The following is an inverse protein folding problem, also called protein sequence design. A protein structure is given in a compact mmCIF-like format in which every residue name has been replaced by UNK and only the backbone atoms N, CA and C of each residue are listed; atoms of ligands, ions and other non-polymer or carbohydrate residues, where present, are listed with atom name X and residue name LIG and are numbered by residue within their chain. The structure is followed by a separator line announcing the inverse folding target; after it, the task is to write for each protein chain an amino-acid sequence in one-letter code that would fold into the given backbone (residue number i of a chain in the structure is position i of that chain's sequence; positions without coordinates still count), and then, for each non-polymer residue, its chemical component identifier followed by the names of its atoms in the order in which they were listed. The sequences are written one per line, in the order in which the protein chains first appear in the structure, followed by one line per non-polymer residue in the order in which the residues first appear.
data_IF_573128745349
#
_entry.id   IF_573128745349
#
_cell.length_a   1.000
_cell.length_b   1.000
_cell.length_c   1.000
_cell.angle_alpha   90.00
_cell.angle_beta   90.00
_cell.angle_gamma   90.00
#
_symmetry.space_group_name_H-M   'P 1'
#
loop_
_entity.id
_entity.type
_entity.pdbx_description
1 polymer ?
#
# COMPACT_ATOMS: atom_id res chain seq x y z
N UNK A 1 -19.02 6.35 25.38
CA UNK A 1 -18.00 7.37 24.04
C UNK A 1 -19.17 7.67 23.15
N UNK A 2 -18.75 9.02 22.52
CA UNK A 2 -19.11 9.47 21.42
C UNK A 2 -18.44 9.42 20.26
N UNK A 3 -19.13 9.74 19.07
CA UNK A 3 -18.27 9.76 17.88
C UNK A 3 -16.99 10.84 17.95
N UNK A 4 -17.69 12.21 18.30
CA UNK A 4 -16.76 13.08 18.19
C UNK A 4 -15.41 13.00 19.15
N UNK A 5 -15.90 12.36 20.26
CA UNK A 5 -14.58 11.97 20.87
C UNK A 5 -13.72 11.44 20.78
N UNK A 6 -13.83 10.27 19.67
CA UNK A 6 -13.09 9.29 18.73
C UNK A 6 -12.55 10.00 18.10
N UNK A 7 -13.06 10.77 17.07
CA UNK A 7 -12.35 12.09 16.16
C UNK A 7 -11.21 12.22 16.78
N UNK A 8 -11.47 13.04 18.31
CA UNK A 8 -10.83 14.12 18.72
C UNK A 8 -9.29 13.17 19.28
N UNK A 9 -9.42 11.77 19.33
CA UNK A 9 -8.86 11.11 20.21
C UNK A 9 -8.01 10.72 19.05
N UNK A 10 -8.55 10.12 18.00
CA UNK A 10 -7.42 10.35 16.66
C UNK A 10 -6.63 11.62 16.52
N UNK A 11 -7.07 12.31 16.15
CA UNK A 11 -6.58 13.74 15.78
C UNK A 11 -5.22 14.20 16.88
N UNK A 12 -5.32 13.89 18.32
CA UNK A 12 -5.10 14.23 19.27
C UNK A 12 -3.29 12.85 18.71
N UNK A 13 -3.74 11.92 18.81
CA UNK A 13 -2.63 10.57 18.26
C UNK A 13 -1.95 10.48 17.50
N UNK A 14 -2.41 11.73 16.08
CA UNK A 14 -1.72 11.76 15.37
C UNK A 14 -0.88 12.92 14.90
N UNK A 15 -1.25 14.01 15.68
CA UNK A 15 -0.74 15.25 16.02
C UNK A 15 0.33 14.91 16.84
N UNK A 16 0.22 14.35 17.97
CA UNK A 16 1.15 14.27 19.21
C UNK A 16 1.00 15.75 19.98
N UNK A 17 -0.27 16.22 19.90
CA UNK A 17 0.15 18.08 19.98
C UNK A 17 -1.74 18.52 20.23
N UNK A 18 -2.07 19.02 21.62
CA UNK A 18 -3.57 19.32 21.70
C UNK A 18 -3.98 20.22 20.49
N UNK A 19 -3.02 21.58 20.68
CA UNK A 19 -3.16 22.63 19.85
C UNK A 19 -3.88 22.24 18.53
N UNK A 20 -2.75 21.72 17.98
CA UNK A 20 -2.56 20.95 16.52
C UNK A 20 -3.66 20.39 15.52
N UNK A 21 -4.33 19.27 17.09
CA UNK A 21 -5.58 18.51 16.85
C UNK A 21 -6.25 19.73 17.01
N UNK A 22 -6.57 19.88 17.51
CA UNK A 22 -8.17 21.48 17.79
C UNK A 22 -8.08 22.34 16.66
N UNK A 23 -7.02 22.73 16.33
CA UNK A 23 -7.02 23.59 14.24
C UNK A 23 -7.29 22.52 13.62
N UNK A 24 -6.62 21.22 13.73
CA UNK A 24 -7.05 20.50 12.22
C UNK A 24 -8.84 19.75 12.70
N UNK A 25 -9.32 19.69 13.47
CA UNK A 25 -10.68 19.28 13.46
C UNK A 25 -11.67 20.33 13.77
N UNK A 26 -11.29 22.13 13.71
CA UNK A 26 -11.86 23.19 14.13
C UNK A 26 -12.48 23.44 15.15
N UNK A 27 -11.62 23.18 16.23
CA UNK A 27 -12.22 23.43 17.71
C UNK A 27 -11.44 24.28 18.56
N UNK A 28 -11.70 24.49 19.73
CA UNK A 28 -10.95 25.34 20.62
C UNK A 28 -10.20 24.04 21.20
N UNK A 29 -8.79 24.29 22.04
CA UNK A 29 -8.51 23.41 22.70
C UNK A 29 -8.41 22.64 23.63
N UNK A 30 -9.15 23.69 24.52
CA UNK A 30 -9.38 23.53 26.04
C UNK A 30 -11.04 22.49 26.00
N UNK A 31 -11.93 22.74 24.87
CA UNK A 31 -13.50 22.04 24.15
C UNK A 31 -12.63 20.50 23.86
N UNK A 32 -11.67 20.82 22.98
CA UNK A 32 -11.03 19.08 22.82
C UNK A 32 -10.50 18.30 23.79
N UNK A 33 -9.65 19.39 24.93
CA UNK A 33 -8.68 18.49 25.92
C UNK A 33 -10.18 18.07 26.91
N UNK A 34 -11.42 18.80 27.08
CA UNK A 34 -12.19 18.32 27.83
C UNK A 34 -13.21 16.85 27.36
N UNK A 35 -13.15 17.13 26.15
CA UNK A 35 -14.07 15.67 25.64
C UNK A 35 -12.48 14.42 25.47
N UNK A 36 -11.79 14.62 25.09
CA UNK A 36 -10.22 13.65 25.76
C UNK A 36 -10.81 13.32 26.72
N UNK A 37 -10.85 14.11 28.39
CA UNK A 37 -11.29 13.71 28.89
C UNK A 37 -12.23 13.04 29.76
N UNK A 38 -13.49 13.54 29.22
CA UNK A 38 -14.22 12.33 29.81
C UNK A 38 -14.41 11.36 28.73
N UNK A 39 -13.84 11.32 27.91
CA UNK A 39 -13.63 9.71 27.29
C UNK A 39 -12.61 9.16 28.28
N UNK A 40 -11.75 9.32 28.33
CA UNK A 40 -10.97 8.58 29.34
C UNK A 40 -11.63 8.46 30.92
N UNK A 41 -12.16 9.31 31.31
CA UNK A 41 -12.68 9.29 32.67
C UNK A 41 -13.73 7.62 32.31
N UNK A 42 -14.89 7.82 30.75
CA UNK A 42 -15.67 6.74 30.94
C UNK A 42 -14.93 5.65 30.80
N UNK A 43 -14.17 5.55 30.01
CA UNK A 43 -13.27 4.22 30.04
C UNK A 43 -12.21 3.76 30.89
N UNK A 44 -12.42 4.87 31.76
CA UNK A 44 -11.43 4.35 33.09
C UNK A 44 -9.85 4.18 33.13
N UNK A 45 -9.32 4.67 31.95
CA UNK A 45 -7.93 4.82 31.81
C UNK A 45 -7.60 6.14 31.41
N UNK A 46 -6.32 6.97 31.24
CA UNK A 46 -5.84 7.31 30.68
C UNK A 46 -5.05 7.28 29.23
N UNK A 47 -5.97 7.97 28.11
CA UNK A 47 -5.27 7.25 26.87
C UNK A 47 -4.17 7.83 26.29
N UNK A 48 -3.43 9.35 27.22
CA UNK A 48 -2.48 9.62 26.72
C UNK A 48 -1.77 10.49 27.71
N UNK A 49 -0.18 10.31 27.72
CA UNK A 49 0.87 10.20 28.60
C UNK A 49 1.47 11.91 28.49
N UNK A 50 1.58 12.84 29.73
CA UNK A 50 1.87 14.18 29.41
C UNK A 50 3.11 14.10 29.86
N UNK A 51 4.06 12.79 29.38
CA UNK A 51 5.28 13.14 30.74
C UNK A 51 6.49 13.55 29.66
N UNK A 52 6.82 14.73 30.15
CA UNK A 52 8.39 15.65 30.05
C UNK A 52 7.79 16.38 28.93
N UNK A 53 6.30 16.81 28.74
CA UNK A 53 6.06 17.85 27.57
C UNK A 53 5.90 17.56 26.25
N UNK A 54 5.92 15.91 25.79
CA UNK A 54 5.88 14.99 24.88
C UNK A 54 4.68 14.27 25.02
N UNK A 55 3.12 14.17 24.31
CA UNK A 55 2.33 13.60 23.80
C UNK A 55 2.43 12.26 23.39
N UNK A 56 2.63 11.14 23.93
CA UNK A 56 2.45 10.00 24.13
C UNK A 56 1.35 9.01 24.42
N UNK A 57 0.78 8.10 23.00
CA UNK A 57 0.00 7.18 23.51
C UNK A 57 0.21 6.20 24.87
N UNK A 58 -0.68 6.01 25.94
CA UNK A 58 -0.46 4.89 27.02
C UNK A 58 -1.26 4.11 26.00
N UNK A 59 -0.21 2.76 26.79
CA UNK A 59 -0.95 1.08 26.26
C UNK A 59 -2.53 1.06 26.28
N UNK A 60 -3.52 1.97 27.11
CA UNK A 60 -4.62 2.04 26.87
C UNK A 60 -5.04 3.09 25.14
N UNK A 61 -4.49 3.70 25.12
CA UNK A 61 -4.53 4.53 23.71
C UNK A 61 -4.01 3.76 22.74
N UNK A 62 -2.71 2.98 22.95
CA UNK A 62 -2.55 2.03 22.06
C UNK A 62 -3.49 0.82 21.11
N UNK A 63 -4.07 0.59 22.38
CA UNK A 63 -5.52 -0.41 22.11
C UNK A 63 -6.16 0.22 21.94
N UNK A 64 -6.47 1.50 22.02
CA UNK A 64 -7.79 1.80 21.50
C UNK A 64 -8.06 2.53 19.71
N UNK A 65 -6.48 2.75 19.81
CA UNK A 65 -6.56 3.82 18.15
C UNK A 65 -7.12 3.07 16.93
N UNK A 66 -6.30 2.02 16.73
CA UNK A 66 -6.91 0.55 15.93
C UNK A 66 -8.39 1.00 15.28
N UNK A 67 -9.12 0.70 17.07
CA UNK A 67 -10.61 0.64 17.02
C UNK A 67 -11.04 1.58 16.44
N UNK A 68 -10.51 2.81 17.15
CA UNK A 68 -11.24 4.23 16.74
C UNK A 68 -11.18 4.50 15.52
N UNK A 69 -10.30 4.07 14.73
CA UNK A 69 -9.93 4.62 13.33
C UNK A 69 -10.64 3.62 12.29
N UNK A 70 -11.08 2.72 12.84
CA UNK A 70 -11.80 1.41 12.35
C UNK A 70 -13.42 2.43 12.73
N UNK A 71 -13.96 2.66 13.91
CA UNK A 71 -15.55 2.81 13.89
C UNK A 71 -15.27 4.44 12.91
N UNK A 72 -14.52 5.18 13.32
CA UNK A 72 -14.70 6.55 12.15
C UNK A 72 -14.96 6.01 10.64
N UNK A 73 -13.71 5.29 9.74
CA UNK A 73 -13.97 4.92 8.96
C UNK A 73 -15.50 3.80 8.44
N UNK A 74 -15.67 3.09 9.19
CA UNK A 74 -17.03 2.54 8.86
C UNK A 74 -18.18 3.37 9.05
N UNK A 75 -18.30 4.65 10.08
CA UNK A 75 -19.28 5.40 9.95
C UNK A 75 -19.28 6.44 8.32
N UNK A 76 -17.91 6.97 8.01
CA UNK A 76 -17.66 7.46 6.72
C UNK A 76 -18.12 6.76 5.23
N UNK A 77 -17.95 5.18 5.79
CA UNK A 77 -18.04 4.15 4.73
C UNK A 77 -20.11 4.00 4.84
N UNK A 78 -20.69 4.23 5.85
CA UNK A 78 -22.04 4.11 6.13
C UNK A 78 -22.86 5.40 5.25
N UNK A 79 -22.42 6.58 5.70
CA UNK A 79 -22.23 7.61 4.63
C UNK A 79 -22.34 7.81 3.67
N UNK A 80 -21.36 7.14 2.78
CA UNK A 80 -21.49 7.37 1.68
C UNK A 80 -22.17 6.07 0.44
N UNK A 81 -22.23 4.99 1.86
CA UNK A 81 -23.37 4.28 0.68
C UNK A 81 -24.58 4.71 1.11
N UNK A 82 -25.33 5.66 2.19
CA UNK A 82 -26.53 6.03 2.08
C UNK A 82 -26.55 7.04 0.76
N UNK A 83 -25.60 7.99 0.72
CA UNK A 83 -25.47 8.73 -0.12
C UNK A 83 -25.67 8.42 -1.77
N UNK A 84 -24.88 6.78 -2.06
CA UNK A 84 -24.96 6.42 -3.18
C UNK A 84 -26.18 6.54 -3.95
N UNK A 85 -27.15 5.62 -2.94
CA UNK A 85 -28.26 5.52 -2.71
C UNK A 85 -29.21 6.77 -3.47
N UNK A 86 -28.87 7.66 -2.94
CA UNK A 86 -29.86 9.02 -2.59
C UNK A 86 -29.35 9.64 -4.19
N UNK A 87 -27.57 9.65 -4.95
CA UNK A 87 -27.09 10.23 -5.88
C UNK A 87 -26.51 9.13 -6.51
N UNK A 88 -26.96 8.41 -7.15
CA UNK A 88 -26.54 7.36 -8.43
C UNK A 88 -24.96 7.78 -9.14
N UNK A 89 -24.49 9.20 -8.91
CA UNK A 89 -23.05 9.76 -9.68
C UNK A 89 -22.12 10.47 -8.61
N UNK A 90 -22.19 9.81 -7.68
CA UNK A 90 -21.06 10.44 -6.57
C UNK A 90 -20.45 9.69 -5.80
N UNK A 91 -19.79 9.22 -5.56
CA UNK A 91 -18.63 8.20 -4.64
C UNK A 91 -17.33 8.33 -4.66
N UNK A 92 -17.09 7.40 -3.61
CA UNK A 92 -15.15 7.44 -3.27
C UNK A 92 -14.90 6.41 -3.13
N UNK A 93 -13.78 5.46 -4.00
CA UNK A 93 -12.95 4.64 -4.34
C UNK A 93 -11.60 4.33 -3.53
N UNK A 94 -11.23 3.78 -2.81
CA UNK A 94 -9.92 4.15 -1.79
C UNK A 94 -9.23 3.03 -1.91
N UNK A 95 -8.56 3.32 -3.37
CA UNK A 95 -7.10 1.47 -3.28
C UNK A 95 -6.28 1.75 -2.81
N UNK A 96 -5.12 0.43 -2.62
CA UNK A 96 -3.99 0.30 -2.02
C UNK A 96 -3.82 -0.38 -3.01
N UNK A 97 -2.14 0.34 -3.47
CA UNK A 97 -1.19 -0.76 -4.52
C UNK A 97 -0.01 -0.74 -4.16
N UNK A 98 0.85 -1.58 -4.31
CA UNK A 98 2.08 -1.38 -4.47
C UNK A 98 2.48 -0.46 -5.82
N UNK A 99 3.50 0.26 -5.97
CA UNK A 99 4.36 1.06 -6.43
C UNK A 99 4.28 0.21 -8.40
N UNK A 100 4.63 -0.79 -8.64
CA UNK A 100 5.00 -1.33 -9.63
C UNK A 100 3.24 -1.93 -9.93
N UNK A 101 2.52 -1.73 -9.27
CA UNK A 101 1.06 -1.89 -9.87
C UNK A 101 0.25 -0.73 -10.18
N UNK A 102 0.94 0.39 -9.59
CA UNK A 102 0.98 1.56 -9.72
C UNK A 102 0.85 2.46 -11.08
N UNK A 103 2.00 1.79 -11.88
CA UNK A 103 3.03 1.56 -12.83
C UNK A 103 2.63 1.08 -14.20
N UNK A 104 1.83 -0.20 -13.82
CA UNK A 104 2.03 -1.44 -14.49
C UNK A 104 0.65 -1.94 -14.99
N UNK A 105 -0.25 -1.89 -13.91
CA UNK A 105 -1.29 -2.44 -13.93
C UNK A 105 -2.67 -1.00 -14.04
N UNK A 106 -2.73 -0.54 -13.05
CA UNK A 106 -3.69 0.50 -12.89
C UNK A 106 -3.90 1.78 -13.36
N UNK A 107 -2.92 2.24 -14.40
CA UNK A 107 -3.43 3.51 -15.11
C UNK A 107 -4.51 2.99 -16.36
N UNK A 108 -4.52 2.01 -17.25
CA UNK A 108 -5.51 1.23 -18.04
C UNK A 108 -6.56 0.94 -16.98
N UNK A 109 -6.82 0.42 -16.10
CA UNK A 109 -8.16 -0.19 -15.59
C UNK A 109 -8.64 1.22 -14.55
N UNK A 110 -8.03 2.05 -14.21
CA UNK A 110 -8.98 3.12 -13.49
C UNK A 110 -9.10 4.04 -14.89
N UNK A 111 -8.29 4.06 -16.26
CA UNK A 111 -8.88 5.33 -16.73
C UNK A 111 -10.16 4.59 -17.34
N UNK A 112 -10.11 2.86 -17.53
CA UNK A 112 -11.54 2.33 -17.87
C UNK A 112 -13.04 2.34 -16.94
N UNK A 113 -12.04 2.25 -15.61
CA UNK A 113 -13.36 2.87 -14.50
C UNK A 113 -13.62 4.24 -14.80
N UNK A 114 -12.79 5.18 -14.93
CA UNK A 114 -13.26 6.92 -14.87
C UNK A 114 -13.89 6.94 -16.16
N UNK A 115 -13.65 6.55 -17.31
CA UNK A 115 -14.80 6.64 -18.26
C UNK A 115 -16.46 6.20 -18.17
N UNK A 116 -16.27 4.70 -17.27
CA UNK A 116 -17.67 4.49 -17.05
C UNK A 116 -18.34 5.07 -15.98
N UNK A 117 -17.52 5.59 -15.03
CA UNK A 117 -17.88 6.52 -13.77
C UNK A 117 -17.30 7.37 -13.19
N UNK A 118 -18.05 8.68 -13.84
CA UNK A 118 -17.13 10.05 -13.86
C UNK A 118 -17.07 10.91 -13.01
N UNK A 119 -18.11 10.75 -12.14
CA UNK A 119 -18.68 10.85 -10.59
C UNK A 119 -18.06 10.46 -9.62
N UNK A 120 -17.08 9.70 -9.70
CA UNK A 120 -16.85 8.79 -8.63
C UNK A 120 -15.08 8.91 -8.41
N UNK A 121 -14.36 9.75 -7.12
CA UNK A 121 -13.50 10.17 -6.89
C UNK A 121 -12.74 8.91 -6.78
N UNK A 122 -11.63 8.46 -7.34
CA UNK A 122 -10.05 7.58 -7.20
C UNK A 122 -9.13 8.36 -5.98
N UNK A 123 -8.90 7.62 -4.94
CA UNK A 123 -8.05 7.54 -4.12
C UNK A 123 -7.19 6.42 -4.03
N UNK A 124 -5.34 7.10 -4.17
CA UNK A 124 -4.43 6.06 -4.58
C UNK A 124 -3.82 6.24 -3.32
N UNK A 125 -3.42 4.65 -2.81
CA UNK A 125 -2.59 4.90 -1.66
C UNK A 125 -1.47 3.84 -1.80
N UNK A 126 -0.50 4.04 -2.37
CA UNK A 126 1.33 3.04 -2.75
C UNK A 126 1.74 2.94 -1.48
N UNK A 127 2.10 2.41 -1.15
CA UNK A 127 2.65 1.44 -0.24
C UNK A 127 2.75 -0.39 -0.62
N UNK A 128 4.11 -0.68 0.55
CA UNK A 128 4.05 -2.34 0.34
C UNK A 128 2.96 -3.15 1.04
N UNK A 129 2.55 -3.98 0.45
CA UNK A 129 1.54 -5.14 0.74
C UNK A 129 1.49 -5.51 2.20
N UNK A 130 2.17 -5.16 3.14
CA UNK A 130 2.02 -4.97 4.55
C UNK A 130 1.30 -3.87 5.08
N UNK A 131 2.19 -2.64 4.48
CA UNK A 131 1.45 -1.38 5.05
C UNK A 131 0.08 -1.37 4.48
N UNK A 132 -0.35 -1.64 3.22
CA UNK A 132 -1.73 -1.73 2.79
C UNK A 132 -2.32 -2.27 3.52
N UNK A 133 -2.36 -4.13 3.53
CA UNK A 133 -2.97 -5.33 4.12
C UNK A 133 -3.22 -4.57 6.04
N UNK A 134 -2.60 -3.45 6.63
CA UNK A 134 -2.79 -3.08 8.24
C UNK A 134 -3.91 -1.70 7.41
N UNK A 135 -3.53 -0.89 6.33
CA UNK A 135 -4.49 0.13 6.28
C UNK A 135 -5.88 -0.24 5.97
N UNK A 136 -6.02 -1.54 5.29
CA UNK A 136 -7.36 -2.23 5.15
C UNK A 136 -8.31 -2.52 5.71
N UNK A 137 -7.16 -2.86 7.37
CA UNK A 137 -8.00 -4.01 8.41
C UNK A 137 -8.56 -2.79 9.23
N UNK A 138 -7.43 -1.16 8.88
CA UNK A 138 -8.55 -0.08 10.09
C UNK A 138 -9.67 0.40 9.01
N UNK A 139 -10.03 0.05 8.05
CA UNK A 139 -11.04 0.66 6.90
C UNK A 139 -10.54 1.78 6.00
N UNK A 140 -9.12 2.11 6.31
CA UNK A 140 -8.59 3.03 5.60
C UNK A 140 -8.74 3.30 4.40
N UNK A 141 -8.52 1.78 3.47
CA UNK A 141 -8.90 1.54 2.44
C UNK A 141 -10.47 0.98 2.18
N UNK A 142 -10.83 0.53 0.56
CA UNK A 142 -11.53 -0.38 0.41
C UNK A 142 -11.73 -1.28 -0.25
N UNK A 143 -10.51 -1.31 -1.27
CA UNK A 143 -9.31 -2.47 -2.01
C UNK A 143 -8.22 -2.26 -1.48
N UNK A 144 -7.26 -3.61 -2.16
CA UNK A 144 -6.27 -3.52 -1.96
C UNK A 144 -5.23 -4.57 -3.25
N UNK A 145 -4.51 -4.04 -4.08
CA UNK A 145 -3.68 -4.96 -4.25
C UNK A 145 -2.18 -5.10 -3.72
N UNK A 146 -2.26 -6.26 -3.48
CA UNK A 146 -0.94 -6.90 -2.46
C UNK A 146 -0.41 -8.48 -3.52
N UNK A 147 0.70 -8.48 -3.16
CA UNK A 147 1.67 -9.55 -3.46
C UNK A 147 1.38 -10.65 -2.46
N UNK A 148 1.23 -11.98 -3.02
CA UNK A 148 0.98 -13.48 -1.82
C UNK A 148 2.68 -13.60 -2.14
N UNK A 149 2.75 -14.50 -1.03
CA UNK A 149 1.90 -14.80 0.42
C UNK A 149 2.07 -13.90 1.04
N UNK A 150 0.61 -12.95 2.21
CA UNK A 150 0.99 -12.51 2.90
C UNK A 150 1.70 -12.53 3.80
N UNK A 151 2.66 -11.56 4.53
CA UNK A 151 3.39 -12.14 5.28
C UNK A 151 3.01 -12.20 6.91
N UNK A 152 1.81 -11.66 7.16
CA UNK A 152 0.99 -12.18 8.35
C UNK A 152 -0.43 -12.49 7.70
N UNK A 153 -0.95 -13.74 7.87
CA UNK A 153 -2.15 -14.24 7.78
C UNK A 153 -3.72 -13.39 8.36
N UNK A 154 -4.45 -12.84 7.66
CA UNK A 154 -5.09 -11.96 8.72
C UNK A 154 -6.49 -12.43 8.31
N UNK A 155 -7.28 -13.05 9.06
CA UNK A 155 -8.79 -13.55 9.08
C UNK A 155 -9.51 -13.01 8.84
N UNK A 156 -9.48 -11.38 9.23
CA UNK A 156 -10.25 -10.14 8.82
C UNK A 156 -10.41 -10.02 7.36
N UNK A 157 -9.27 -10.70 6.60
CA UNK A 157 -9.50 -10.09 4.90
C UNK A 157 -9.48 -11.46 3.96
N UNK A 158 -10.49 -11.20 2.86
CA UNK A 158 -10.77 -12.27 1.81
C UNK A 158 -9.78 -11.66 0.63
N UNK A 159 -8.94 -12.51 0.41
CA UNK A 159 -7.98 -12.26 -1.01
C UNK A 159 -8.31 -13.12 -2.40
N UNK A 160 -8.47 -12.63 -3.22
CA UNK A 160 -8.99 -13.32 -4.49
C UNK A 160 -7.33 -13.25 -5.58
N UNK A 161 -7.00 -14.34 -6.04
CA UNK A 161 -5.88 -13.98 -6.76
C UNK A 161 -6.16 -13.15 -8.40
N UNK A 162 -5.65 -12.43 -8.62
CA UNK A 162 -5.66 -11.52 -9.82
C UNK A 162 -4.87 -11.96 -10.99
N UNK A 163 -3.31 -12.16 -10.66
CA UNK A 163 -2.82 -12.85 -11.95
C UNK A 163 -1.27 -12.95 -11.16
N UNK A 164 -0.63 -13.73 -11.91
CA UNK A 164 0.81 -14.49 -11.66
C UNK A 164 1.91 -13.72 -12.43
N UNK A 165 2.76 -12.56 -12.24
CA UNK A 165 3.40 -12.67 -13.24
C UNK A 165 4.78 -12.86 -13.46
N UNK A 166 6.16 -12.97 -14.18
CA UNK A 166 7.44 -13.13 -14.18
C UNK A 166 8.42 -12.04 -13.35
N UNK A 167 9.45 -12.07 -12.90
CA UNK A 167 10.01 -10.89 -12.76
C UNK A 167 11.75 -10.90 -13.90
N UNK A 168 12.20 -10.00 -14.38
CA UNK A 168 13.22 -9.64 -14.72
C UNK A 168 14.58 -8.75 -14.16
N UNK A 169 15.47 -8.99 -15.08
CA UNK A 169 16.60 -8.23 -14.92
C UNK A 169 16.23 -7.13 -15.42
N UNK A 170 17.01 -5.91 -15.44
CA UNK A 170 16.63 -4.55 -15.89
C UNK A 170 18.13 -3.99 -15.47
N UNK A 171 18.50 -3.41 -17.11
CA UNK A 171 19.84 -2.37 -16.85
C UNK A 171 19.89 -1.34 -17.61
N UNK A 172 21.32 -0.69 -17.62
CA UNK A 172 20.97 0.66 -18.75
C UNK A 172 21.33 -0.35 -19.97
N UNK A 173 20.79 -0.07 -21.03
CA UNK A 173 20.56 -0.24 -22.43
C UNK A 173 22.49 0.50 -22.73
N UNK A 174 23.20 1.07 -22.46
CA UNK A 174 24.29 1.07 -22.70
C UNK A 174 25.38 -0.08 -22.21
N UNK A 175 24.63 -0.62 -20.91
CA UNK A 175 25.73 -1.90 -20.42
C UNK A 175 26.10 -3.10 -21.62
N UNK A 176 26.59 -3.75 -21.25
CA UNK A 176 27.13 -5.64 -22.27
C UNK A 176 25.82 -5.73 -22.19
N UNK A 177 25.14 -6.37 -23.13
CA UNK A 177 23.92 -7.51 -23.03
C UNK A 177 24.73 -9.01 -22.48
N UNK A 178 24.12 -9.33 -21.80
CA UNK A 178 24.06 -10.99 -21.32
C UNK A 178 23.82 -11.53 -22.40
N UNK A 179 24.95 -12.87 -23.00
CA UNK A 179 24.85 -13.37 -24.02
C UNK A 179 23.57 -14.78 -23.82
N UNK A 180 23.17 -14.79 -22.52
CA UNK A 180 21.67 -15.68 -22.29
C UNK A 180 20.56 -15.44 -21.07
N UNK A 181 19.69 -15.52 -20.40
CA UNK A 181 18.76 -15.41 -19.63
C UNK A 181 19.76 -15.75 -18.48
N UNK A 182 19.73 -14.69 -17.66
CA UNK A 182 20.18 -14.13 -15.76
C UNK A 182 20.32 -15.28 -15.18
N UNK A 183 20.75 -16.00 -14.48
CA UNK A 183 20.40 -17.01 -13.22
C UNK A 183 20.82 -16.04 -11.77
N UNK A 184 20.24 -16.08 -11.17
CA UNK A 184 20.12 -15.40 -9.73
C UNK A 184 21.77 -15.39 -8.55
N UNK A 185 22.42 -16.74 -9.28
CA UNK A 185 23.84 -16.79 -8.87
C UNK A 185 24.35 -15.93 -9.96
N UNK A 186 24.52 -15.28 -10.82
CA UNK A 186 25.12 -14.35 -11.81
C UNK A 186 24.64 -13.28 -11.32
N UNK A 187 23.85 -13.04 -10.24
CA UNK A 187 23.73 -11.51 -9.58
C UNK A 187 24.68 -11.51 -8.58
N UNK A 188 25.39 -12.67 -7.75
CA UNK A 188 26.71 -12.57 -6.90
C UNK A 188 27.36 -11.06 -6.42
N UNK A 189 27.97 -10.77 -7.77
CA UNK A 189 29.45 -10.05 -7.94
C UNK A 189 28.97 -8.65 -8.82
N UNK A 190 27.22 -8.48 -9.18
CA UNK A 190 27.03 -7.81 -9.87
C UNK A 190 26.36 -6.30 -9.21
N UNK A 191 27.08 -5.25 -9.45
CA UNK A 191 26.05 -4.02 -8.83
C UNK A 191 24.83 -3.68 -8.69
N UNK A 192 24.21 -4.24 -7.44
CA UNK A 192 22.31 -3.98 -7.52
C UNK A 192 22.05 -2.85 -7.24
N UNK A 193 20.74 -2.25 -7.67
CA UNK A 193 19.92 -1.07 -7.18
C UNK A 193 18.46 -1.70 -6.66
N UNK A 194 18.49 -1.62 -5.35
CA UNK A 194 17.71 -2.29 -4.53
C UNK A 194 16.73 -1.42 -4.07
N UNK A 195 15.00 -2.02 -3.80
CA UNK A 195 14.00 -1.21 -3.29
C UNK A 195 14.43 -0.68 -1.69
N UNK A 196 13.56 -0.08 -1.37
CA UNK A 196 13.59 0.47 0.26
C UNK A 196 12.83 -0.91 1.00
N UNK A 197 12.85 -0.98 2.42
CA UNK A 197 12.75 -2.40 3.07
C UNK A 197 11.01 -1.61 3.13
N UNK A 198 10.71 -3.12 3.49
CA UNK A 198 9.33 -3.37 3.41
C UNK A 198 8.71 -3.38 2.36
N UNK A 199 9.53 -2.98 0.86
CA UNK A 199 9.04 -3.99 -0.57
C UNK A 199 8.84 -5.37 -0.96
N UNK A 200 7.88 -5.33 -1.52
CA UNK A 200 7.72 -6.89 -1.61
C UNK A 200 9.00 -7.34 -2.64
N UNK A 201 9.13 -6.80 -3.39
CA UNK A 201 10.16 -7.07 -4.64
C UNK A 201 11.97 -7.25 -3.84
N UNK A 202 11.99 -6.01 -2.71
CA UNK A 202 13.40 -6.41 -2.22
C UNK A 202 12.89 -7.89 -1.64
N UNK A 203 12.17 -7.89 -0.69
CA UNK A 203 12.25 -9.25 0.09
C UNK A 203 12.34 -10.15 -0.40
N UNK A 204 11.70 -11.01 -2.21
CA UNK A 204 11.97 -11.51 -2.94
C UNK A 204 13.30 -11.56 -3.63
N UNK A 205 13.73 -10.81 -4.06
CA UNK A 205 15.02 -10.50 -4.49
C UNK A 205 15.86 -11.14 -3.62
N UNK A 206 15.97 -10.86 -2.25
CA UNK A 206 17.28 -11.01 -1.08
C UNK A 206 16.60 -12.41 -0.62
N UNK A 207 15.70 -13.06 -0.87
CA UNK A 207 15.31 -14.36 -0.34
C UNK A 207 16.15 -15.38 -1.31
N UNK A 208 16.03 -14.69 -2.71
CA UNK A 208 16.44 -15.76 -4.14
C UNK A 208 17.76 -15.61 -3.82
N UNK A 209 18.71 -14.37 -3.91
CA UNK A 209 19.97 -14.39 -3.84
C UNK A 209 20.76 -15.62 -2.19
N UNK A 210 19.89 -15.39 -1.23
CA UNK A 210 20.38 -16.20 -0.10
C UNK A 210 19.86 -17.79 -0.09
N UNK A 211 18.67 -17.89 -0.93
CA UNK A 211 18.49 -19.38 -1.36
C UNK A 211 19.93 -20.03 -2.31
N UNK A 212 20.41 -19.23 -3.04
CA UNK A 212 21.77 -19.25 -3.90
C UNK A 212 23.25 -19.03 -3.21
N UNK A 213 22.89 -19.39 -1.44
CA UNK A 213 24.21 -19.10 -0.79
C UNK A 213 24.94 -18.22 -0.96
N UNK A 214 23.90 -16.71 -1.02
CA UNK A 214 24.64 -15.38 -1.05
C UNK A 214 24.16 -14.01 -0.78
N UNK A 215 24.67 -13.11 0.29
CA UNK A 215 23.98 -11.92 0.21
C UNK A 215 23.88 -10.99 -0.86
N UNK A 216 22.86 -10.28 -1.60
CA UNK A 216 23.57 -9.35 -2.52
C UNK A 216 24.07 -8.06 -2.46
N UNK A 217 25.23 -7.85 -3.06
CA UNK A 217 25.43 -6.11 -2.53
C UNK A 217 24.93 -5.12 -3.51
N UNK A 218 24.76 -3.99 -3.07
CA UNK A 218 23.56 -2.87 -3.17
C UNK A 218 24.52 -1.88 -3.29
N UNK A 219 24.41 -1.58 -4.80
CA UNK A 219 25.78 0.01 -4.92
C UNK A 219 24.29 1.56 -4.54
N UNK A 220 23.09 1.14 -5.09
CA UNK A 220 22.08 2.29 -4.06
C UNK A 220 20.97 1.02 -3.41
N UNK A 221 20.57 1.48 -2.30
CA UNK A 221 19.42 1.36 -1.40
C UNK A 221 18.38 2.03 -1.66
N UNK A 222 17.47 2.23 -1.58
CA UNK A 222 15.90 2.51 -1.10
C UNK A 222 15.18 3.02 -2.40
N UNK A 223 14.67 3.61 -2.51
CA UNK A 223 13.77 4.61 -3.27
C UNK A 223 12.43 3.50 -3.69
N UNK A 224 11.67 4.23 -4.91
CA UNK A 224 10.54 3.55 -4.82
C UNK A 224 10.44 2.86 -6.51
N UNK A 225 9.88 2.68 -7.19
CA UNK A 225 9.69 1.73 -8.59
C UNK A 225 10.67 3.02 -9.62
N UNK A 226 9.95 3.92 -9.70
CA UNK A 226 10.57 4.86 -10.59
C UNK A 226 11.94 5.40 -10.52
N UNK A 227 12.52 5.72 -9.06
CA UNK A 227 13.64 5.79 -8.66
C UNK A 227 14.72 4.93 -9.14
N UNK A 228 13.98 3.71 -8.55
CA UNK A 228 14.69 2.47 -8.85
C UNK A 228 15.18 2.36 -10.32
N UNK A 229 14.29 2.71 -11.21
CA UNK A 229 14.79 2.43 -12.76
C UNK A 229 15.27 4.07 -13.17
N UNK A 230 15.38 5.16 -12.86
CA UNK A 230 16.06 6.01 -12.99
C UNK A 230 17.75 5.57 -12.83
N UNK A 231 17.86 5.23 -11.74
CA UNK A 231 19.29 4.87 -11.08
C UNK A 231 19.54 3.56 -11.99
N UNK A 232 18.99 2.67 -12.43
CA UNK A 232 19.48 2.01 -13.39
C UNK A 232 19.65 2.51 -14.93
N UNK A 233 18.81 3.10 -15.74
CA UNK A 233 19.45 4.65 -16.46
C UNK A 233 20.47 5.02 -16.09
N UNK A 234 20.80 5.70 -15.06
CA UNK A 234 22.24 5.87 -15.24
C UNK A 234 23.23 4.91 -15.10
N UNK A 235 23.12 3.85 -15.11
CA UNK A 235 24.40 2.84 -14.96
C UNK A 235 24.81 2.18 -13.43
N UNK A 236 23.78 2.74 -12.74
CA UNK A 236 24.64 2.07 -11.27
C UNK A 236 24.49 1.36 -11.19
N UNK A 237 24.02 0.12 -11.51
CA UNK A 237 24.02 -1.43 -11.28
C UNK A 237 22.22 -1.80 -12.02
N UNK A 238 22.35 -3.20 -11.89
CA UNK A 238 21.08 -3.98 -11.78
C UNK A 238 19.91 -3.76 -10.98
N UNK A 239 18.64 -4.12 -11.18
CA UNK A 239 17.62 -4.46 -10.84
C UNK A 239 16.35 -5.48 -11.07
N UNK A 240 16.11 -6.04 -10.06
CA UNK A 240 15.16 -7.14 -10.47
C UNK A 240 13.74 -6.09 -10.52
N UNK A 241 12.80 -6.48 -11.28
CA UNK A 241 11.37 -5.92 -11.73
C UNK A 241 10.48 -6.42 -12.37
N UNK A 242 8.81 -6.57 -11.98
CA UNK A 242 7.89 -7.18 -12.61
C UNK A 242 8.04 -7.05 -14.37
N UNK A 243 7.75 -7.76 -14.78
CA UNK A 243 7.75 -7.75 -16.47
C UNK A 243 6.62 -6.71 -16.79
N UNK A 244 5.46 -6.81 -16.27
CA UNK A 244 4.49 -5.24 -16.54
C UNK A 244 5.43 -3.75 -16.74
N UNK A 245 6.37 -3.70 -15.60
CA UNK A 245 6.93 -2.35 -15.54
C UNK A 245 8.01 -2.53 -16.39
N UNK A 246 8.55 -3.32 -16.84
CA UNK A 246 9.95 -3.52 -17.72
C UNK A 246 9.12 -3.09 -19.12
N UNK A 247 8.02 -3.69 -19.55
CA UNK A 247 7.56 -3.66 -20.92
C UNK A 247 7.18 -1.86 -21.40
N UNK A 248 7.01 -1.33 -19.91
CA UNK A 248 6.85 0.42 -19.91
C UNK A 248 8.36 0.89 -20.17
N UNK A 249 9.46 0.11 -19.70
CA UNK A 249 10.76 1.10 -19.09
C UNK A 249 11.36 2.15 -20.16
N UNK A 250 10.80 1.78 -21.48
CA UNK A 250 11.20 2.51 -22.68
C UNK A 250 12.91 2.14 -22.89
N UNK A 251 13.31 2.31 -23.92
CA UNK A 251 14.44 1.91 -25.17
C UNK A 251 16.19 2.29 -24.16
N UNK A 252 15.62 2.94 -23.18
CA UNK A 252 17.11 3.41 -22.22
C UNK A 252 17.50 2.50 -21.54
N UNK A 253 16.67 1.03 -21.18
CA UNK A 253 16.60 0.41 -20.58
C UNK A 253 16.48 -1.30 -20.95
N UNK A 254 17.33 -2.21 -21.03
CA UNK A 254 17.52 -3.26 -21.71
C UNK A 254 16.79 -4.53 -20.25
N UNK A 255 16.04 -5.28 -20.50
CA UNK A 255 15.74 -6.35 -20.54
C UNK A 255 16.18 -7.39 -20.48
N UNK A 256 16.22 -8.54 -20.03
CA UNK A 256 16.64 -9.42 -19.40
C UNK A 256 15.74 -10.75 -18.99
N UNK A 257 15.35 -11.83 -19.48
CA UNK A 257 14.69 -12.63 -18.13
C UNK A 257 15.95 -13.09 -17.77
N UNK A 258 15.14 -13.93 -16.73
CA UNK A 258 15.73 -14.70 -15.53
C UNK A 258 15.59 -16.07 -16.40
N UNK A 259 16.42 -16.57 -15.67
CA UNK A 259 17.05 -18.04 -16.31
C UNK A 259 15.91 -18.97 -15.33
N UNK A 260 15.30 -20.46 -15.78
CA UNK A 260 14.35 -20.81 -14.86
C UNK A 260 15.41 -21.92 -14.18
N UNK A 261 14.45 -21.86 -12.72
CA UNK A 261 13.00 -21.22 -12.29
C UNK A 261 12.51 -20.24 -12.29
N UNK A 262 13.54 -18.68 -12.48
CA UNK A 262 13.41 -17.37 -12.36
C UNK A 262 12.26 -17.42 -11.04
N UNK A 263 11.95 -16.28 -10.87
CA UNK A 263 11.36 -15.38 -9.53
C UNK A 263 10.02 -14.94 -10.28
N UNK A 264 8.75 -15.04 -9.73
CA UNK A 264 7.66 -15.01 -9.89
C UNK A 264 7.06 -14.44 -8.67
N UNK A 265 5.94 -13.49 -8.98
CA UNK A 265 5.12 -12.90 -7.95
C UNK A 265 3.93 -13.21 -8.60
N UNK A 266 2.86 -13.70 -7.32
CA UNK A 266 1.23 -13.57 -7.32
C UNK A 266 0.55 -12.36 -6.48
N UNK A 267 -0.24 -11.41 -7.48
CA UNK A 267 -0.63 -10.12 -7.18
C UNK A 267 -2.31 -11.10 -6.53
N UNK A 268 -2.98 -10.40 -5.86
CA UNK A 268 -4.02 -10.45 -5.11
C UNK A 268 -4.98 -9.46 -4.87
N UNK A 269 -6.33 -9.19 -5.32
CA UNK A 269 -6.81 -8.41 -4.50
C UNK A 269 -7.47 -8.65 -3.60
N UNK A 270 -7.54 -8.20 -2.12
CA UNK A 270 -7.69 -7.76 -0.72
C UNK A 270 -8.97 -7.02 -0.85
N UNK A 271 -9.59 -7.62 0.16
CA UNK A 271 -10.81 -6.90 1.15
C UNK A 271 -11.30 -7.04 2.17
N UNK A 272 -11.98 -6.72 3.12
CA UNK A 272 -12.09 -6.55 4.60
C UNK A 272 -13.15 -7.88 4.37
N UNK A 273 -12.85 -9.46 5.24
CA UNK A 273 -14.11 -10.65 5.26
C UNK A 273 -15.43 -9.87 5.71
N UNK A 274 -15.63 -8.85 7.14
CA UNK A 274 -16.56 -8.38 8.03
C UNK A 274 -17.64 -7.43 7.63
N UNK A 275 -16.99 -7.03 6.64
CA UNK A 275 -17.49 -5.54 5.64
C UNK A 275 -17.87 -5.85 4.12
N UNK A 276 -19.00 -5.59 3.45
CA UNK A 276 -18.64 -5.89 1.92
C UNK A 276 -17.89 -4.25 1.31
N UNK A 277 -16.78 -4.10 0.46
CA UNK A 277 -16.80 -3.18 -0.15
C UNK A 277 -18.20 -2.35 -0.58
N UNK A 278 -18.39 -1.20 -0.79
CA UNK A 278 -18.39 0.03 -0.95
C UNK A 278 -19.14 -0.24 -2.62
N UNK A 279 -20.52 0.19 -3.24
CA UNK A 279 -20.58 -0.07 -4.44
C UNK A 279 -19.67 0.65 -5.53
N UNK A 280 -19.33 1.27 -5.57
CA UNK A 280 -18.26 1.73 -6.18
C UNK A 280 -16.65 1.22 -5.87
N UNK A 281 -16.48 0.81 -5.23
CA UNK A 281 -15.38 0.05 -5.04
C UNK A 281 -15.62 -1.66 -5.70
N UNK A 282 -16.62 -2.34 -5.47
CA UNK A 282 -17.45 -3.57 -6.02
C UNK A 282 -17.45 -3.49 -7.39
N UNK A 283 -17.70 -2.07 -8.30
CA UNK A 283 -17.74 -2.07 -9.92
C UNK A 283 -16.07 -1.93 -10.00
N UNK A 284 -15.43 -1.50 -9.42
CA UNK A 284 -13.89 -1.63 -9.54
C UNK A 284 -13.35 -3.09 -9.45
N UNK A 285 -13.39 -3.63 -8.54
CA UNK A 285 -13.62 -4.66 -8.17
C UNK A 285 -13.57 -5.66 -9.46
N UNK A 286 -14.87 -5.66 -10.03
CA UNK A 286 -15.71 -6.69 -11.12
C UNK A 286 -14.33 -5.91 -12.75
N UNK A 287 -14.15 -4.71 -12.52
CA UNK A 287 -13.20 -4.71 -14.17
C UNK A 287 -11.33 -5.09 -13.18
N UNK A 288 -11.43 -5.07 -12.39
CA UNK A 288 -9.63 -5.82 -11.99
C UNK A 288 -9.64 -6.97 -12.40
N UNK A 289 -10.87 -7.34 -11.39
CA UNK A 289 -10.82 -8.97 -12.38
C UNK A 289 -11.11 -9.50 -13.83
N UNK A 290 -11.82 -8.51 -14.36
CA UNK A 290 -12.12 -8.69 -15.88
C UNK A 290 -10.60 -8.51 -16.88
N UNK A 291 -9.98 -8.00 -16.27
CA UNK A 291 -8.52 -7.80 -16.46
C UNK A 291 -7.43 -8.77 -16.41
N UNK A 292 -7.44 -9.89 -15.72
CA UNK A 292 -7.38 -10.98 -15.47
C UNK A 292 -7.61 -12.00 -16.89
N UNK A 293 -8.56 -11.83 -17.50
CA UNK A 293 -8.84 -12.55 -18.67
C UNK A 293 -8.18 -11.89 -20.12
N UNK A 294 -7.59 -10.91 -20.02
CA UNK A 294 -6.77 -10.26 -21.08
C UNK A 294 -5.24 -10.57 -21.20
N UNK A 295 -4.44 -11.04 -20.69
CA UNK A 295 -3.57 -11.37 -20.92
C UNK A 295 -2.25 -12.48 -20.40
#
# INVERSE_FOLDING_TARGET
MQFQQLLYFVAVAETRHFTRAAERVHVSQPSLSQQIKALEQELGAELFSRARGNIALTDAGEALLPLARRILADTDTARHEVQELVQLKRGRVRLGATPSLCTGLLPDVLRTFHDQHPGIQLLIEEGGSHDLVRELARGALDLALVVLPLPTPSPALTTVELLTEDLVVVSSASAPAPRRPVRIADLRDQPLVMFRHGYDLRELTVAACRAEGFEPSFTVEGGEMDAVLGFVRAGLGLAVVPTMVAGRAGRDLRVTALARPGLRRTIALAHRSDVAPPRAARELQKLLMASRRGR
#
